data_IF_055158691597
#
_entry.id   IF_055158691597
#
_cell.length_a   1.000
_cell.length_b   1.000
_cell.length_c   1.000
_cell.angle_alpha   90.00
_cell.angle_beta   90.00
_cell.angle_gamma   90.00
#
_symmetry.space_group_name_H-M   'P 1'
#
loop_
_entity.id
_entity.type
_entity.pdbx_description
1 polymer ?
#
# COMPACT_ATOMS: atom_id res chain seq x y z
N UNK A 1 1.32 38.06 -37.30
CA UNK A 1 2.65 38.49 -36.99
C UNK A 1 3.24 39.12 -35.40
N UNK A 2 2.79 38.60 -34.21
CA UNK A 2 3.05 39.10 -33.01
C UNK A 2 3.17 38.25 -32.17
N UNK A 3 4.13 38.58 -31.75
CA UNK A 3 5.15 37.55 -30.47
C UNK A 3 4.19 37.61 -29.33
N UNK A 4 3.82 37.31 -27.77
CA UNK A 4 3.97 37.70 -26.81
C UNK A 4 4.51 36.11 -26.27
N UNK A 5 5.75 35.93 -25.62
CA UNK A 5 6.11 35.01 -24.72
C UNK A 5 5.90 35.81 -23.53
N UNK A 6 5.18 35.00 -22.56
CA UNK A 6 5.63 34.59 -21.13
C UNK A 6 5.48 33.69 -20.24
N UNK A 7 7.09 33.55 -19.78
CA UNK A 7 7.68 32.96 -19.18
C UNK A 7 7.21 33.13 -17.65
N UNK A 8 6.59 32.16 -16.84
CA UNK A 8 6.57 32.27 -15.46
C UNK A 8 7.44 31.68 -14.70
N UNK A 9 9.07 32.32 -14.46
CA UNK A 9 9.47 31.37 -12.99
C UNK A 9 9.01 31.09 -12.58
N UNK A 10 8.87 30.95 -11.28
CA UNK A 10 9.16 30.64 -9.43
C UNK A 10 9.55 29.93 -9.08
N UNK A 11 11.39 30.27 -8.73
CA UNK A 11 11.99 30.27 -7.82
C UNK A 11 11.82 30.04 -6.36
N UNK A 12 12.20 29.17 -5.80
CA UNK A 12 12.79 29.04 -4.04
C UNK A 12 11.55 29.37 -3.11
N UNK A 13 11.44 28.57 -1.92
CA UNK A 13 11.75 28.55 -0.59
C UNK A 13 11.49 27.63 0.60
N UNK A 14 13.02 26.83 0.65
CA UNK A 14 12.70 25.51 2.09
C UNK A 14 12.07 26.05 2.91
N UNK A 15 11.12 25.61 3.53
CA UNK A 15 11.06 25.35 5.16
C UNK A 15 9.85 24.29 5.51
N UNK A 16 10.63 23.22 6.06
CA UNK A 16 10.68 22.37 7.41
C UNK A 16 9.12 22.16 7.56
N UNK A 17 8.82 20.65 7.99
CA UNK A 17 8.22 20.04 9.00
C UNK A 17 6.70 19.45 8.25
N UNK A 18 6.27 18.50 7.50
CA UNK A 18 5.72 17.08 7.83
C UNK A 18 6.32 16.43 6.67
N UNK A 19 6.75 14.78 7.59
CA UNK A 19 6.70 14.16 6.36
C UNK A 19 5.74 13.23 5.85
N UNK A 20 5.13 14.13 5.03
CA UNK A 20 3.75 13.07 4.44
C UNK A 20 4.26 11.36 4.17
N UNK A 21 3.55 10.55 4.08
CA UNK A 21 4.65 9.09 3.63
C UNK A 21 4.09 9.78 1.88
N UNK A 22 5.20 8.82 1.94
CA UNK A 22 4.98 9.16 0.45
C UNK A 22 4.43 7.84 0.05
N UNK A 23 3.49 8.05 -0.33
CA UNK A 23 2.42 6.83 -0.80
C UNK A 23 2.85 5.79 -1.45
N UNK A 24 3.26 4.79 -0.72
CA UNK A 24 4.04 3.51 -0.86
C UNK A 24 3.72 3.05 -1.62
N UNK A 25 4.29 2.52 -2.66
CA UNK A 25 3.12 1.39 -3.62
C UNK A 25 2.55 -0.08 -3.30
N UNK A 26 1.72 -0.58 -3.03
CA UNK A 26 1.17 -1.79 -2.61
C UNK A 26 2.09 -2.61 -2.82
N UNK A 27 2.82 -3.44 -2.09
CA UNK A 27 4.11 -4.51 -2.16
C UNK A 27 3.41 -5.54 -3.14
N UNK A 28 2.43 -6.09 -2.95
CA UNK A 28 1.72 -7.12 -3.88
C UNK A 28 0.12 -6.18 -4.19
N UNK A 29 -0.07 -7.04 -5.08
CA UNK A 29 -1.35 -6.72 -5.55
C UNK A 29 -2.14 -7.88 -6.66
N UNK A 30 -2.99 -8.13 -5.94
CA UNK A 30 -4.05 -9.17 -6.47
C UNK A 30 -5.25 -8.88 -6.94
N UNK A 31 -6.00 -9.59 -8.20
CA UNK A 31 -7.25 -9.05 -9.23
C UNK A 31 -7.94 -10.22 -9.52
N UNK A 32 -8.93 -10.11 -9.32
CA UNK A 32 -10.38 -11.29 -9.66
C UNK A 32 -11.44 -10.27 -10.70
N UNK A 33 -11.39 -10.43 -11.99
CA UNK A 33 -12.57 -9.49 -12.56
C UNK A 33 -12.05 -8.25 -12.43
N UNK A 34 -13.09 -7.45 -12.18
CA UNK A 34 -13.18 -5.93 -11.39
C UNK A 34 -12.92 -5.69 -10.26
N UNK A 35 -12.52 -6.74 -9.42
CA UNK A 35 -11.82 -6.76 -7.69
C UNK A 35 -10.48 -6.84 -7.78
N UNK A 36 -9.97 -5.45 -7.00
CA UNK A 36 -8.09 -5.97 -6.50
C UNK A 36 -8.12 -5.95 -5.26
N UNK A 37 -7.39 -6.71 -4.59
CA UNK A 37 -6.73 -6.49 -3.38
C UNK A 37 -5.20 -5.90 -3.28
N UNK A 38 -5.13 -4.55 -3.03
CA UNK A 38 -3.84 -4.07 -3.02
C UNK A 38 -3.27 -4.37 -1.55
N UNK A 39 -2.24 -4.46 -1.55
CA UNK A 39 -1.92 -4.90 -0.16
C UNK A 39 -0.27 -4.22 0.44
N UNK A 40 -0.23 -3.92 1.47
CA UNK A 40 1.10 -2.45 2.02
C UNK A 40 1.79 -3.42 3.03
N UNK A 41 2.85 -2.80 2.87
CA UNK A 41 3.67 -3.18 4.18
C UNK A 41 3.86 -2.36 4.85
N UNK A 42 3.65 -2.30 6.12
CA UNK A 42 3.82 -0.88 7.25
C UNK A 42 4.13 -0.82 8.41
N UNK A 43 4.48 -0.05 9.07
CA UNK A 43 5.65 0.08 10.04
C UNK A 43 5.00 0.72 11.52
N UNK A 44 4.67 -0.31 12.66
CA UNK A 44 4.18 0.51 13.93
C UNK A 44 4.86 1.47 14.21
N UNK A 45 4.57 2.29 15.22
CA UNK A 45 5.45 2.96 15.78
C UNK A 45 6.23 2.60 16.88
N UNK A 46 6.05 1.08 17.29
CA UNK A 46 7.18 0.65 18.17
C UNK A 46 8.05 -0.08 17.23
N UNK A 47 8.19 -0.01 15.62
CA UNK A 47 8.83 -0.77 14.77
C UNK A 47 8.83 -1.57 14.20
N UNK A 48 7.75 -2.72 14.41
CA UNK A 48 7.22 -3.49 13.94
C UNK A 48 6.81 -3.88 12.64
N UNK A 49 6.97 -4.58 11.55
CA UNK A 49 6.30 -4.23 10.42
C UNK A 49 5.05 -5.30 10.15
N UNK A 50 4.15 -4.73 9.47
CA UNK A 50 3.13 -5.58 9.40
C UNK A 50 2.39 -5.04 7.97
N UNK A 51 1.41 -6.27 7.52
CA UNK A 51 0.81 -6.01 6.63
C UNK A 51 -1.00 -5.83 6.87
N UNK A 52 -1.09 -4.68 5.97
CA UNK A 52 -2.82 -4.31 5.40
C UNK A 52 -2.66 -4.85 4.07
N UNK A 53 -3.98 -4.96 4.16
CA UNK A 53 -4.58 -4.51 2.56
C UNK A 53 -6.03 -3.78 2.04
N UNK A 54 -6.04 -3.20 1.24
CA UNK A 54 -7.27 -2.60 0.59
C UNK A 54 -7.92 -2.82 -0.49
N UNK A 55 -9.35 -2.87 -0.56
CA UNK A 55 -10.58 -3.40 -1.72
C UNK A 55 -10.30 -2.27 -2.73
N UNK A 56 -10.37 -2.57 -3.98
CA UNK A 56 -10.94 -1.74 -4.54
C UNK A 56 -11.60 -2.05 -5.77
N UNK A 57 -12.31 -1.63 -6.41
CA UNK A 57 -13.23 -2.26 -7.84
C UNK A 57 -13.02 -1.32 -9.20
N UNK A 58 -12.51 -1.82 -10.28
CA UNK A 58 -12.29 -0.89 -11.30
C UNK A 58 -13.81 -0.95 -11.82
N UNK A 59 -14.20 0.34 -12.90
CA UNK A 59 -15.15 0.45 -13.78
C UNK A 59 -14.69 1.56 -14.72
N UNK A 60 -15.16 0.72 -16.31
CA UNK A 60 -14.64 1.86 -17.30
C UNK A 60 -16.03 3.05 -17.58
N UNK A 61 -15.33 4.22 -17.63
CA UNK A 61 -16.73 5.35 -17.84
C UNK A 61 -16.56 5.16 -19.16
N UNK A 62 -18.05 5.01 -20.00
CA UNK A 62 -18.61 4.92 -20.93
C UNK A 62 -18.54 6.34 -21.94
N UNK A 63 -18.48 7.32 -21.50
CA UNK A 63 -17.98 8.53 -21.82
C UNK A 63 -16.80 9.03 -22.03
N UNK A 64 -15.65 8.81 -20.66
CA UNK A 64 -14.55 9.16 -21.02
C UNK A 64 -13.32 8.25 -21.48
N UNK A 65 -13.86 6.94 -21.38
CA UNK A 65 -12.88 5.91 -21.75
C UNK A 65 -11.77 5.98 -20.82
N UNK A 66 -11.57 6.29 -19.39
CA UNK A 66 -10.73 6.24 -18.25
C UNK A 66 -11.61 5.31 -17.58
N UNK A 67 -10.72 4.47 -16.65
CA UNK A 67 -11.08 3.43 -15.72
C UNK A 67 -10.93 4.57 -14.56
N UNK A 68 -12.00 4.05 -13.74
CA UNK A 68 -12.32 4.67 -12.35
C UNK A 68 -12.13 3.46 -11.56
N UNK A 69 -12.11 4.07 -10.26
CA UNK A 69 -11.54 2.83 -9.09
C UNK A 69 -12.13 3.62 -7.86
N UNK A 70 -13.82 2.44 -7.18
CA UNK A 70 -14.26 2.87 -6.21
C UNK A 70 -14.20 1.58 -4.77
N UNK A 71 -14.04 2.41 -3.34
CA UNK A 71 -14.20 1.36 -2.68
C UNK A 71 -15.67 0.73 -2.67
N UNK A 72 -16.73 0.64 -3.14
CA UNK A 72 -18.05 0.25 -3.29
C UNK A 72 -18.54 -0.83 -4.32
N UNK A 73 -19.11 -2.10 -3.82
CA UNK A 73 -19.01 -3.42 -4.38
C UNK A 73 -20.58 -3.52 -4.54
N UNK A 74 -20.97 -4.41 -5.52
CA UNK A 74 -22.28 -4.68 -5.55
C UNK A 74 -22.29 -6.45 -5.07
N UNK A 75 -23.52 -6.50 -5.72
CA UNK A 75 -23.83 -8.28 -5.05
C UNK A 75 -23.21 -8.71 -6.10
N UNK A 76 -23.54 -9.16 -7.28
CA UNK A 76 -22.74 -9.30 -8.55
C UNK A 76 -21.05 -9.68 -7.92
N UNK A 77 -20.70 -8.46 -7.86
CA UNK A 77 -19.36 -9.25 -7.06
C UNK A 77 -18.94 -9.80 -5.82
N UNK A 78 -19.89 -10.14 -5.22
CA UNK A 78 -19.60 -11.13 -4.38
C UNK A 78 -18.25 -12.53 -4.80
N UNK A 79 -18.25 -13.24 -5.40
CA UNK A 79 -17.62 -14.41 -5.77
C UNK A 79 -15.81 -13.68 -6.01
N UNK A 80 -15.97 -12.33 -6.60
CA UNK A 80 -14.60 -11.67 -7.17
C UNK A 80 -14.27 -11.28 -5.44
N UNK A 81 -14.82 -10.34 -4.75
CA UNK A 81 -14.43 -10.04 -3.50
C UNK A 81 -13.94 -11.35 -2.73
N UNK A 82 -14.75 -12.61 -2.21
CA UNK A 82 -14.20 -13.63 -2.00
C UNK A 82 -13.00 -14.05 -2.13
N UNK A 83 -13.02 -14.01 -3.40
CA UNK A 83 -11.78 -14.92 -3.74
C UNK A 83 -10.22 -14.00 -3.49
N UNK A 84 -10.90 -12.29 -3.70
CA UNK A 84 -9.46 -11.46 -3.54
C UNK A 84 -9.35 -11.38 -1.82
N UNK A 85 -10.30 -11.57 -1.42
CA UNK A 85 -10.12 -11.54 0.18
C UNK A 85 -8.81 -12.67 0.73
N UNK A 86 -9.57 -13.84 0.20
CA UNK A 86 -9.07 -14.94 0.48
C UNK A 86 -7.28 -15.15 0.35
N UNK A 87 -7.22 -14.69 -0.87
CA UNK A 87 -6.42 -14.64 -1.48
C UNK A 87 -4.90 -13.81 -0.83
N UNK A 88 -5.70 -12.90 -0.73
CA UNK A 88 -4.51 -11.72 0.20
C UNK A 88 -4.12 -11.84 1.34
N UNK A 89 -5.52 -12.86 2.26
CA UNK A 89 -4.84 -13.27 3.69
C UNK A 89 -3.81 -14.40 3.56
N UNK A 90 -3.93 -15.06 2.70
CA UNK A 90 -3.49 -16.48 2.28
C UNK A 90 -2.15 -15.90 2.12
N UNK A 91 -1.68 -14.90 0.98
CA UNK A 91 -0.33 -14.25 0.89
C UNK A 91 0.10 -13.69 2.32
N UNK A 92 -0.71 -12.71 2.92
CA UNK A 92 0.00 -11.74 4.46
C UNK A 92 0.19 -13.19 5.50
N UNK A 93 -0.44 -14.24 5.62
CA UNK A 93 0.22 -15.35 6.27
C UNK A 93 1.06 -15.99 6.02
N UNK A 94 1.47 -16.26 5.06
CA UNK A 94 2.77 -16.90 4.09
C UNK A 94 3.93 -16.01 4.35
N UNK A 95 3.80 -14.37 4.11
CA UNK A 95 4.57 -13.74 4.03
C UNK A 95 5.09 -13.55 5.75
N UNK A 96 4.22 -13.53 6.86
CA UNK A 96 4.55 -13.34 8.07
C UNK A 96 5.10 -14.51 8.77
N UNK A 97 4.74 -15.63 8.07
CA UNK A 97 5.55 -16.93 8.80
C UNK A 97 7.00 -17.00 8.29
N UNK A 98 7.11 -16.73 6.85
CA UNK A 98 8.55 -16.33 6.42
C UNK A 98 9.48 -15.23 7.13
N UNK A 99 8.74 -14.20 7.61
CA UNK A 99 9.66 -13.25 8.39
C UNK A 99 10.14 -13.96 9.94
N UNK A 100 8.97 -14.61 10.82
CA UNK A 100 9.10 -14.80 11.57
C UNK A 100 10.11 -16.34 11.58
N UNK A 101 10.08 -16.91 10.44
CA UNK A 101 11.59 -18.00 10.36
C UNK A 101 12.74 -17.30 10.12
N UNK A 102 12.71 -15.90 9.75
CA UNK A 102 14.18 -15.74 9.22
C UNK A 102 14.56 -14.48 10.97
N UNK A 103 13.75 -14.25 12.08
CA UNK A 103 14.62 -13.43 13.06
C UNK A 103 15.08 -14.55 13.75
N UNK A 104 16.53 -14.37 13.50
CA UNK A 104 17.30 -15.13 14.94
C UNK A 104 16.99 -14.33 15.93
N UNK A 105 16.79 -15.37 17.26
CA UNK A 105 17.04 -15.09 19.04
C UNK A 105 17.88 -13.92 19.28
N UNK A 106 17.74 -12.73 19.37
CA UNK A 106 18.60 -11.52 19.41
C UNK A 106 18.34 -10.95 20.31
N UNK A 107 17.97 -11.11 21.63
CA UNK A 107 17.50 -10.45 22.52
C UNK A 107 17.65 -11.36 24.54
N UNK A 108 18.76 -12.05 24.30
CA UNK A 108 18.60 -12.73 25.41
C UNK A 108 20.10 -12.88 26.05
N UNK A 109 20.83 -11.87 26.19
CA UNK A 109 22.42 -11.72 27.11
C UNK A 109 23.11 -10.75 26.68
N UNK A 110 22.65 -9.66 28.26
CA UNK A 110 23.73 -8.63 28.71
C UNK A 110 22.99 -8.42 29.60
N UNK A 111 23.00 -8.83 31.12
CA UNK A 111 22.42 -8.26 32.14
C UNK A 111 23.32 -9.12 32.82
N UNK A 112 24.66 -9.59 33.04
CA UNK A 112 25.40 -10.21 34.16
C UNK A 112 26.95 -9.98 34.17
N UNK A 113 27.00 -8.72 34.94
CA UNK A 113 28.69 -8.59 35.46
C UNK A 113 28.75 -7.52 35.69
N UNK A 114 28.61 -6.79 37.11
CA UNK A 114 29.69 -6.41 37.92
C UNK A 114 28.94 -6.19 39.51
N UNK A 115 29.29 -7.15 40.56
CA UNK A 115 29.17 -6.95 41.83
C UNK A 115 30.94 -6.58 42.65
#
# INVERSE_FOLDING_TARGET
MNESKQELKSDAKKKSAAAEPETAEPVHTIREGAVAASIWQRQSLSGYAYYDFSLSRSWKSMSSSKTGYSRNFFSRNREEVQLVVEKACDWISQRERQNEASEPAASSDANNAAL
#
